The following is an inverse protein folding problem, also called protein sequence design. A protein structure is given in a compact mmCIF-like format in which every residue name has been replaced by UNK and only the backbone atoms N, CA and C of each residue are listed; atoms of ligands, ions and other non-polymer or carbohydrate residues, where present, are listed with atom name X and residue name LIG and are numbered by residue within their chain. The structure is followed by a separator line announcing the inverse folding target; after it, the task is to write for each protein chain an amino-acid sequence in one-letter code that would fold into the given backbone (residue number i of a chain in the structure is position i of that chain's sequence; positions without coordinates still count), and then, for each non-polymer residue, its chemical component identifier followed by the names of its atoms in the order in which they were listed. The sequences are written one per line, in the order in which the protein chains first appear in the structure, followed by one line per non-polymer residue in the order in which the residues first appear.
data_IF_470125819867
#
_entry.id   IF_470125819867
#
_cell.length_a   1.000
_cell.length_b   1.000
_cell.length_c   1.000
_cell.angle_alpha   90.00
_cell.angle_beta   90.00
_cell.angle_gamma   90.00
#
_symmetry.space_group_name_H-M   'P 1'
#
loop_
_entity.id
_entity.type
_entity.pdbx_description
1 polymer ?
#
# COMPACT_ATOMS: atom_id res chain seq x y z
N UNK A 1 -12.70 -11.00 10.46
CA UNK A 1 -13.50 -9.87 10.76
C UNK A 1 -12.78 -9.73 12.07
N UNK A 2 -12.11 -8.71 12.01
CA UNK A 2 -11.01 -8.39 13.03
C UNK A 2 -12.15 -7.02 13.70
N UNK A 3 -13.01 -6.20 13.40
CA UNK A 3 -13.33 -4.69 13.35
C UNK A 3 -15.16 -4.80 13.80
N UNK A 4 -15.15 -4.39 15.41
CA UNK A 4 -16.66 -4.47 15.35
C UNK A 4 -17.45 -3.82 14.85
N UNK A 5 -18.92 -4.07 14.88
CA UNK A 5 -19.84 -3.47 13.71
C UNK A 5 -20.25 -2.10 13.45
N UNK A 6 -19.97 -1.32 15.11
CA UNK A 6 -19.87 -0.15 15.32
C UNK A 6 -18.80 0.88 14.64
N UNK A 7 -17.62 0.28 14.31
CA UNK A 7 -16.54 1.33 14.19
C UNK A 7 -16.28 0.75 12.76
N UNK A 8 -16.91 -0.06 12.27
CA UNK A 8 -16.36 -0.17 10.31
C UNK A 8 -16.78 0.82 9.63
N UNK A 9 -17.38 1.99 9.82
CA UNK A 9 -17.68 2.88 9.41
C UNK A 9 -16.42 3.93 9.25
N UNK A 10 -16.00 4.07 10.56
CA UNK A 10 -15.35 4.89 10.86
C UNK A 10 -13.85 4.55 10.63
N UNK A 11 -13.31 3.57 10.42
CA UNK A 11 -12.13 2.57 9.59
C UNK A 11 -12.06 3.09 8.09
N UNK A 12 -13.07 2.48 7.42
CA UNK A 12 -13.43 2.79 6.22
C UNK A 12 -13.20 3.99 5.66
N UNK A 13 -14.08 4.52 6.56
CA UNK A 13 -13.93 6.69 5.99
C UNK A 13 -12.36 7.10 6.21
N UNK A 14 -11.81 6.36 7.43
CA UNK A 14 -10.24 7.02 7.16
C UNK A 14 -9.69 6.07 6.22
N UNK A 15 -9.63 5.13 6.22
CA UNK A 15 -8.41 4.64 5.17
C UNK A 15 -9.01 5.21 3.72
N UNK A 16 -10.18 5.28 3.40
CA UNK A 16 -10.47 6.28 1.92
C UNK A 16 -10.52 7.80 1.87
N UNK A 17 -10.26 8.43 3.03
CA UNK A 17 -9.63 9.90 3.08
C UNK A 17 -8.19 9.78 3.19
N UNK A 18 -7.44 8.83 3.82
CA UNK A 18 -6.21 8.71 2.96
C UNK A 18 -5.68 8.51 2.06
N UNK A 19 -6.55 7.44 1.62
CA UNK A 19 -6.01 7.23 -0.20
C UNK A 19 -6.46 8.32 -0.72
N UNK A 20 -7.66 8.83 -0.54
CA UNK A 20 -7.83 10.27 -1.64
C UNK A 20 -6.54 11.12 -1.19
N UNK A 21 -6.40 11.41 -0.32
CA UNK A 21 -5.27 12.55 0.16
C UNK A 21 -4.06 12.29 -0.91
N UNK A 22 -3.98 10.96 -0.85
CA UNK A 22 -2.45 10.17 -1.09
C UNK A 22 -2.81 10.69 -3.03
N UNK A 23 -3.82 10.25 -3.80
CA UNK A 23 -4.40 10.50 -4.77
C UNK A 23 -4.57 11.95 -5.52
N UNK A 24 -4.48 13.14 -4.60
CA UNK A 24 -4.67 14.25 -4.91
C UNK A 24 -3.69 14.73 -4.74
N UNK A 25 -1.94 14.35 -3.63
CA UNK A 25 -1.20 15.16 -3.36
C UNK A 25 -0.17 14.18 -4.53
N UNK A 26 -0.52 12.94 -4.59
CA UNK A 26 0.76 12.39 -5.22
C UNK A 26 1.04 13.02 -6.69
N UNK A 27 0.07 13.54 -7.27
CA UNK A 27 0.70 13.88 -8.95
C UNK A 27 0.65 15.41 -8.57
N UNK A 28 0.13 16.21 -7.26
CA UNK A 28 0.80 17.77 -7.12
C UNK A 28 2.41 17.86 -7.41
N UNK A 29 2.65 16.90 -6.12
CA UNK A 29 3.78 16.92 -5.75
C UNK A 29 4.84 15.79 -6.87
N UNK A 30 4.40 15.08 -7.01
CA UNK A 30 5.15 14.71 -8.45
C UNK A 30 5.35 15.16 -9.98
N UNK A 31 4.64 15.96 -10.12
CA UNK A 31 4.45 17.21 -11.15
C UNK A 31 5.64 18.18 -10.75
N UNK A 32 5.26 18.79 -9.34
CA UNK A 32 6.37 19.72 -9.61
C UNK A 32 7.71 19.24 -9.25
N UNK A 33 8.00 17.82 -8.90
CA UNK A 33 9.03 17.47 -8.86
C UNK A 33 9.91 16.86 -9.96
N UNK A 34 8.58 16.48 -11.06
CA UNK A 34 9.19 16.43 -12.57
C UNK A 34 9.66 17.63 -13.04
N UNK A 35 9.02 18.63 -12.84
CA UNK A 35 9.13 19.73 -13.52
C UNK A 35 10.22 20.63 -13.50
N UNK A 36 10.49 20.29 -11.58
CA UNK A 36 11.74 21.11 -10.89
C UNK A 36 12.78 19.96 -11.55
N UNK A 37 13.13 18.92 -11.68
CA UNK A 37 14.05 18.11 -11.79
C UNK A 37 14.64 17.38 -13.42
N UNK A 38 13.54 17.37 -13.86
CA UNK A 38 13.75 16.51 -15.34
C UNK A 38 14.64 17.15 -16.15
N UNK A 39 14.98 18.07 -16.08
CA UNK A 39 16.57 18.90 -16.93
C UNK A 39 17.69 18.93 -16.04
N UNK A 40 17.93 18.38 -15.10
CA UNK A 40 18.82 18.53 -14.31
C UNK A 40 20.00 17.69 -14.60
N UNK A 41 21.15 17.36 -14.08
CA UNK A 41 22.00 16.66 -14.11
C UNK A 41 23.19 16.29 -13.14
N UNK A 42 23.24 15.76 -12.39
CA UNK A 42 23.92 15.27 -11.03
C UNK A 42 25.13 14.97 -11.51
N UNK A 43 26.13 15.28 -11.79
CA UNK A 43 27.73 14.69 -11.71
C UNK A 43 28.41 14.15 -10.15
N UNK A 44 27.78 13.31 -10.07
CA UNK A 44 28.73 12.45 -8.79
C UNK A 44 29.90 11.51 -9.11
N UNK A 45 31.08 12.63 -9.11
CA UNK A 45 32.24 11.85 -9.37
C UNK A 45 31.95 11.40 -10.67
N UNK A 46 32.19 9.79 -11.32
CA UNK A 46 32.12 8.90 -12.30
C UNK A 46 30.75 8.50 -13.03
N UNK A 47 30.21 9.03 -11.75
CA UNK A 47 28.36 8.88 -12.35
C UNK A 47 27.52 9.95 -12.64
N UNK A 48 26.85 9.73 -13.77
CA UNK A 48 25.64 11.01 -14.25
C UNK A 48 24.63 9.99 -13.45
N UNK A 49 23.92 11.01 -12.98
CA UNK A 49 22.24 10.75 -12.31
C UNK A 49 21.77 11.99 -13.18
N UNK A 50 20.86 11.69 -14.31
CA UNK A 50 19.43 12.24 -14.65
C UNK A 50 18.31 12.88 -13.64
N UNK A 51 17.87 13.93 -13.61
CA UNK A 51 17.40 14.75 -12.28
C UNK A 51 15.89 13.60 -12.43
N UNK A 52 16.03 13.22 -13.79
CA UNK A 52 14.08 12.45 -14.32
C UNK A 52 14.12 11.22 -12.91
N UNK A 53 15.44 10.50 -12.31
CA UNK A 53 15.36 9.45 -11.70
C UNK A 53 15.21 9.69 -10.60
N UNK A 54 15.09 11.34 -10.12
CA UNK A 54 14.39 11.08 -8.42
C UNK A 54 13.11 11.04 -8.06
N UNK A 55 12.22 11.97 -8.83
CA UNK A 55 11.08 11.41 -8.85
C UNK A 55 10.95 10.16 -8.71
N UNK A 56 11.43 9.18 -8.81
CA UNK A 56 10.93 7.59 -9.02
C UNK A 56 11.39 7.00 -7.90
N UNK A 57 12.70 7.69 -7.43
CA UNK A 57 13.23 6.77 -6.37
C UNK A 57 12.78 7.49 -4.97
N UNK A 58 12.27 8.61 -4.81
CA UNK A 58 11.16 8.95 -4.10
C UNK A 58 10.24 7.95 -3.93
N UNK A 59 9.51 7.69 -4.83
CA UNK A 59 8.43 6.60 -5.23
C UNK A 59 8.57 5.69 -4.44
N UNK A 60 9.89 4.96 -5.01
CA UNK A 60 10.56 4.09 -4.91
C UNK A 60 10.55 3.54 -2.97
N UNK A 61 10.81 4.64 -2.54
CA UNK A 61 11.28 5.13 -1.08
C UNK A 61 10.30 5.00 0.24
N UNK A 62 8.90 5.73 -0.94
CA UNK A 62 7.64 5.78 -0.40
C UNK A 62 6.99 4.24 -0.21
N UNK A 63 7.51 3.62 -1.21
CA UNK A 63 6.64 2.36 -1.38
C UNK A 63 7.22 1.13 -0.65
N UNK A 64 8.67 1.51 -0.23
CA UNK A 64 9.55 0.61 0.84
C UNK A 64 9.31 1.05 1.92
N UNK A 65 9.01 2.30 2.56
CA UNK A 65 7.77 2.61 3.86
C UNK A 65 7.08 1.70 4.14
N UNK A 66 6.09 2.24 3.15
CA UNK A 66 4.92 1.23 3.26
C UNK A 66 5.03 -0.47 3.59
N UNK A 67 6.16 -1.27 2.41
CA UNK A 67 6.07 -2.33 2.60
C UNK A 67 6.62 -2.89 3.80
N UNK A 68 7.35 -1.84 4.56
CA UNK A 68 8.42 -1.84 5.43
C UNK A 68 6.89 -1.66 6.99
N UNK A 69 6.23 -0.69 6.99
CA UNK A 69 5.21 -0.27 7.92
C UNK A 69 4.61 -1.82 7.75
N UNK A 70 3.83 -2.46 6.96
CA UNK A 70 3.20 -3.48 6.55
C UNK A 70 3.65 -4.77 7.25
N UNK A 71 5.05 -4.85 7.32
CA UNK A 71 6.08 -5.95 7.35
C UNK A 71 5.68 -5.69 9.06
N UNK A 72 6.31 -4.71 9.75
CA UNK A 72 6.29 -4.28 10.87
C UNK A 72 5.46 -4.65 11.20
N UNK A 73 3.87 -4.11 11.46
CA UNK A 73 2.86 -4.00 12.39
C UNK A 73 1.38 -4.98 11.82
N UNK A 74 2.02 -5.38 10.74
CA UNK A 74 0.57 -6.25 10.45
C UNK A 74 0.94 -8.20 11.08
N UNK A 75 0.01 -8.28 11.70
CA UNK A 75 0.43 -10.01 11.64
C UNK A 75 -0.79 -10.46 10.55
N UNK A 76 -0.05 -11.84 10.28
CA UNK A 76 -0.69 -12.91 9.40
C UNK A 76 -1.88 -12.81 10.22
N UNK A 77 -3.02 -12.54 9.11
CA UNK A 77 -4.08 -12.87 9.81
C UNK A 77 -4.42 -14.47 9.84
N UNK A 78 -4.25 -15.39 10.78
CA UNK A 78 -4.39 -16.80 10.70
C UNK A 78 -4.94 -17.65 9.27
N UNK A 79 -4.38 -18.12 8.85
CA UNK A 79 -5.15 -19.51 7.69
C UNK A 79 -5.71 -20.28 8.18
N UNK A 80 -6.64 -20.31 7.61
CA UNK A 80 -8.48 -20.54 7.50
C UNK A 80 -8.19 -22.43 8.29
N UNK A 81 -8.48 -22.46 9.25
CA UNK A 81 -8.73 -24.15 10.16
C UNK A 81 -9.10 -24.73 8.59
N UNK A 82 -8.27 -25.51 8.03
CA UNK A 82 -8.84 -26.38 6.69
C UNK A 82 -9.89 -27.36 7.65
N UNK A 83 -11.36 -27.15 7.32
CA UNK A 83 -12.43 -28.11 7.46
C UNK A 83 -12.19 -29.26 7.24
N UNK A 84 -12.02 -30.25 7.86
CA UNK A 84 -11.42 -31.68 6.81
C UNK A 84 -13.05 -31.87 6.29
N UNK A 85 -13.17 -32.81 5.55
CA UNK A 85 -13.93 -32.88 4.37
C UNK A 85 -15.45 -33.48 4.94
N UNK A 86 -15.38 -33.57 6.11
CA UNK A 86 -15.99 -35.03 6.28
C UNK A 86 -17.56 -34.25 7.16
N UNK A 87 -17.36 -32.98 7.63
CA UNK A 87 -19.15 -32.44 7.61
C UNK A 87 -19.74 -32.09 6.81
N UNK A 88 -19.41 -31.98 5.54
CA UNK A 88 -20.07 -30.87 4.51
C UNK A 88 -21.27 -32.52 4.15
N UNK A 89 -21.10 -33.67 4.12
CA UNK A 89 -22.11 -34.24 3.66
C UNK A 89 -23.23 -34.89 4.14
N UNK A 90 -22.83 -34.74 5.77
CA UNK A 90 -23.97 -35.05 6.75
C UNK A 90 -24.93 -33.94 6.72
N UNK A 91 -24.87 -32.33 6.05
CA UNK A 91 -25.48 -31.40 6.20
C UNK A 91 -26.13 -31.33 4.52
N UNK A 92 -25.85 -32.31 3.26
CA UNK A 92 -26.94 -32.46 2.21
C UNK A 92 -27.92 -33.71 2.65
N UNK A 93 -27.65 -34.49 3.75
CA UNK A 93 -28.73 -35.74 3.52
C UNK A 93 -29.99 -35.57 4.60
N UNK A 94 -29.94 -34.03 4.97
CA UNK A 94 -30.92 -34.03 5.96
C UNK A 94 -31.71 -32.90 5.47
N UNK A 95 -31.75 -32.89 4.30
CA UNK A 95 -33.00 -32.26 3.62
C UNK A 95 -34.05 -32.93 2.59
#
# INVERSE_FOLDING_TARGET
DIVPWHLRGKLFGTIQACFNAGATLGPLIGGVLYATFSLAVFHLGPFVIEGLVLPFWLAAGLGLVGAFLLWRFVDETYSLKVLPADEQETNLDVT
#
